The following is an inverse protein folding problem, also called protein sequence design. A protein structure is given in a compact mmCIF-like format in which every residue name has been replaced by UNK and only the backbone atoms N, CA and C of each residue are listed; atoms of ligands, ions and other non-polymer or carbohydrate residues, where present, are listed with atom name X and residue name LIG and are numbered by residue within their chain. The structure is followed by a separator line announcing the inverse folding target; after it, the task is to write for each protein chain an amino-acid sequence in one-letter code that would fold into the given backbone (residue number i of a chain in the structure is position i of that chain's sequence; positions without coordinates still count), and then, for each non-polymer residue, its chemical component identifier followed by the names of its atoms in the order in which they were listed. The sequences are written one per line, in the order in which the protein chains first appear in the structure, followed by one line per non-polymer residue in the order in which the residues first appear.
data_IF_069511605191
#
_entry.id   IF_069511605191
#
_cell.length_a   1.000
_cell.length_b   1.000
_cell.length_c   1.000
_cell.angle_alpha   90.00
_cell.angle_beta   90.00
_cell.angle_gamma   90.00
#
_symmetry.space_group_name_H-M   'P 1'
#
loop_
_entity.id
_entity.type
_entity.pdbx_description
1 polymer ?
#
# COMPACT_ATOMS: atom_id res chain seq x y z
N UNK A 1 39.26 11.60 -11.76
CA UNK A 1 37.63 12.08 -11.21
C UNK A 1 36.85 11.16 -12.08
N UNK A 2 36.40 9.80 -11.90
CA UNK A 2 35.67 8.77 -12.25
C UNK A 2 34.59 7.80 -11.95
N UNK A 3 34.96 7.46 -10.53
CA UNK A 3 34.54 6.71 -9.62
C UNK A 3 33.46 7.12 -8.60
N UNK A 4 33.64 8.52 -8.81
CA UNK A 4 31.82 8.96 -7.50
C UNK A 4 30.44 8.80 -8.61
N UNK A 5 30.43 9.05 -9.70
CA UNK A 5 28.96 9.34 -10.36
C UNK A 5 28.71 7.77 -10.48
N UNK A 6 28.92 6.80 -10.07
CA UNK A 6 28.46 5.44 -10.50
C UNK A 6 27.85 4.87 -8.78
N UNK A 7 27.69 5.41 -8.03
CA UNK A 7 27.51 5.41 -6.77
C UNK A 7 25.86 6.05 -6.55
N UNK A 8 25.77 7.26 -7.41
CA UNK A 8 24.16 7.90 -7.61
C UNK A 8 23.23 7.41 -8.32
N UNK A 9 23.65 6.88 -9.01
CA UNK A 9 22.63 5.80 -10.12
C UNK A 9 22.12 4.91 -9.05
N UNK A 10 23.10 4.19 -8.47
CA UNK A 10 22.44 2.84 -7.66
C UNK A 10 21.72 3.63 -6.41
N UNK A 11 22.01 4.57 -6.12
CA UNK A 11 21.40 4.99 -4.69
C UNK A 11 19.73 5.51 -5.44
N UNK A 12 19.54 6.29 -6.54
CA UNK A 12 18.47 6.66 -7.21
C UNK A 12 17.55 5.32 -7.47
N UNK A 13 18.28 4.76 -8.56
CA UNK A 13 17.30 3.08 -8.97
C UNK A 13 16.77 2.61 -7.01
N UNK A 14 17.11 2.63 -6.13
CA UNK A 14 17.06 1.92 -5.03
C UNK A 14 15.68 3.13 -3.93
N UNK A 15 15.73 3.98 -4.73
CA UNK A 15 14.66 5.01 -4.13
C UNK A 15 13.40 4.73 -4.80
N UNK A 16 13.83 4.77 -6.45
CA UNK A 16 12.50 4.47 -7.41
C UNK A 16 11.79 3.04 -6.80
N UNK A 17 12.49 2.05 -6.69
CA UNK A 17 12.09 0.73 -6.24
C UNK A 17 11.44 0.86 -4.89
N UNK A 18 11.81 1.26 -3.90
CA UNK A 18 11.02 1.56 -2.49
C UNK A 18 10.08 2.34 -2.94
N UNK A 19 9.73 3.23 -3.85
CA UNK A 19 8.73 4.31 -3.78
C UNK A 19 7.36 3.73 -4.64
N UNK A 20 7.92 2.53 -5.76
CA UNK A 20 7.14 1.66 -5.96
C UNK A 20 6.58 0.55 -4.86
N UNK A 21 7.42 0.36 -4.32
CA UNK A 21 6.66 -1.49 -3.30
C UNK A 21 6.12 -0.70 -2.36
N UNK A 22 6.29 0.80 -1.87
CA UNK A 22 5.23 1.09 -1.24
C UNK A 22 3.71 1.45 -1.43
N UNK A 23 3.71 1.85 -3.05
CA UNK A 23 2.37 2.33 -3.45
C UNK A 23 1.45 0.75 -3.85
N UNK A 24 2.15 -0.37 -4.19
CA UNK A 24 2.02 -1.76 -4.40
C UNK A 24 1.53 -1.85 -2.87
N UNK A 25 2.18 -2.39 -1.69
CA UNK A 25 1.70 -2.19 -0.57
C UNK A 25 1.07 -1.87 0.34
N UNK A 26 0.49 -0.32 -0.01
CA UNK A 26 -0.61 0.36 0.49
C UNK A 26 -1.72 -0.02 -0.37
N UNK A 27 -1.35 -0.69 -1.42
CA UNK A 27 -2.86 -1.22 -2.64
C UNK A 27 -3.20 -2.38 -1.68
N UNK A 28 -2.03 -3.26 -1.78
CA UNK A 28 -2.58 -5.07 -0.96
C UNK A 28 -3.42 -4.35 0.26
N UNK A 29 -2.61 -3.35 1.25
CA UNK A 29 -3.50 -3.42 2.11
C UNK A 29 -4.58 -3.02 2.70
N UNK A 30 -5.07 -1.95 1.48
CA UNK A 30 -5.92 -1.53 0.86
C UNK A 30 -7.49 -2.56 0.69
N UNK A 31 -7.05 -3.60 0.02
CA UNK A 31 -7.58 -4.76 -0.76
C UNK A 31 -7.68 -5.99 0.66
N UNK A 32 -6.94 -5.83 1.38
CA UNK A 32 -6.80 -6.67 2.71
C UNK A 32 -7.71 -6.13 3.51
N UNK A 33 -8.02 -4.99 3.92
CA UNK A 33 -9.21 -4.28 4.88
C UNK A 33 -10.05 -4.58 3.98
N UNK A 34 -10.43 -4.60 2.53
CA UNK A 34 -11.40 -4.22 2.30
C UNK A 34 -12.61 -6.00 2.61
N UNK A 35 -11.14 -6.98 1.75
CA UNK A 35 -12.03 -8.28 2.40
C UNK A 35 -12.33 -9.09 3.66
N UNK A 36 -11.31 -8.24 4.63
CA UNK A 36 -11.59 -8.41 5.79
C UNK A 36 -12.90 -7.57 6.96
N UNK A 37 -13.24 -6.78 6.35
CA UNK A 37 -14.60 -6.17 6.53
C UNK A 37 -15.60 -6.40 5.77
N UNK A 38 -15.47 -7.59 4.59
CA UNK A 38 -16.82 -8.11 4.06
C UNK A 38 -16.71 -9.52 4.74
N UNK A 39 -15.75 -10.02 5.10
CA UNK A 39 -15.55 -11.34 5.95
C UNK A 39 -15.58 -11.06 7.17
N UNK A 40 -16.39 -9.93 7.76
CA UNK A 40 -16.71 -9.48 8.87
C UNK A 40 -15.50 -9.99 9.79
N UNK A 41 -14.16 -9.83 9.68
CA UNK A 41 -12.92 -10.31 10.76
C UNK A 41 -13.28 -9.24 11.57
N UNK A 42 -12.95 -9.80 13.14
CA UNK A 42 -13.00 -9.44 14.43
C UNK A 42 -11.75 -8.22 14.66
N UNK A 43 -10.75 -8.62 14.22
CA UNK A 43 -9.49 -7.92 14.57
C UNK A 43 -8.80 -7.58 12.70
N UNK A 44 -9.27 -6.52 12.08
CA UNK A 44 -8.99 -5.69 10.87
C UNK A 44 -7.52 -5.64 10.72
N UNK A 45 -7.04 -4.98 11.73
CA UNK A 45 -5.71 -4.24 12.00
C UNK A 45 -4.58 -5.37 11.80
N UNK A 46 -5.26 -6.36 12.87
CA UNK A 46 -4.48 -7.73 13.07
C UNK A 46 -4.44 -8.39 11.43
N UNK A 47 -5.67 -8.54 10.96
CA UNK A 47 -5.34 -9.41 9.47
C UNK A 47 -4.97 -8.55 8.61
N UNK A 48 -5.19 -7.40 8.61
CA UNK A 48 -4.63 -6.47 7.39
C UNK A 48 -2.72 -6.40 7.20
N UNK A 49 -2.56 -6.28 8.84
CA UNK A 49 -1.18 -6.66 8.96
C UNK A 49 -0.11 -8.22 8.54
N UNK A 50 -1.36 -8.94 9.31
CA UNK A 50 -0.82 -10.49 9.06
C UNK A 50 -0.73 -10.77 7.43
N UNK A 51 -2.02 -10.57 6.60
CA UNK A 51 -1.99 -10.72 5.41
C UNK A 51 -0.42 -9.92 4.21
N UNK A 52 -0.35 -8.63 4.73
CA UNK A 52 0.63 -7.97 4.18
C UNK A 52 2.29 -8.18 4.39
N UNK A 53 2.46 -9.06 5.61
CA UNK A 53 3.58 -9.50 6.05
C UNK A 53 3.79 -11.11 5.76
N UNK A 54 2.94 -12.01 4.94
CA UNK A 54 2.51 -12.79 4.48
C UNK A 54 2.80 -12.52 2.64
N UNK A 55 2.37 -11.50 2.36
CA UNK A 55 2.69 -11.07 1.21
C UNK A 55 4.15 -10.64 0.61
N UNK A 56 4.79 -9.70 2.10
CA UNK A 56 5.98 -9.39 1.71
C UNK A 56 7.06 -10.95 1.92
N UNK A 57 6.77 -11.38 3.14
CA UNK A 57 7.75 -12.80 2.95
C UNK A 57 7.73 -13.65 1.88
N UNK A 58 7.36 -13.57 0.49
CA UNK A 58 7.18 -14.17 -0.61
C UNK A 58 8.09 -13.18 -1.70
N UNK A 59 7.90 -11.78 -1.70
CA UNK A 59 8.81 -10.74 -1.96
C UNK A 59 9.92 -10.28 -1.91
N UNK A 60 10.06 -10.89 -0.46
CA UNK A 60 11.29 -9.91 0.39
C UNK A 60 11.88 -8.54 0.55
N UNK A 61 10.53 -8.44 0.76
CA UNK A 61 10.10 -6.33 1.01
C UNK A 61 9.64 -6.59 2.43
N UNK A 62 9.87 -5.18 3.63
CA UNK A 62 9.19 -5.31 4.55
C UNK A 62 7.63 -4.03 4.64
N UNK A 63 6.52 -5.02 4.60
CA UNK A 63 4.80 -4.39 4.56
C UNK A 63 4.76 -3.37 5.63
N UNK A 64 5.11 -3.43 6.57
CA UNK A 64 4.87 -2.63 8.05
C UNK A 64 5.13 -1.28 7.71
N UNK A 65 5.62 -0.13 6.76
CA UNK A 65 5.64 0.87 6.47
C UNK A 65 4.24 1.54 5.94
N UNK A 66 3.89 0.73 4.70
CA UNK A 66 2.78 1.29 3.66
C UNK A 66 1.27 0.57 4.56
N UNK A 67 0.99 0.01 5.10
CA UNK A 67 -0.08 -0.40 6.29
C UNK A 67 -0.95 0.65 7.21
N UNK A 68 0.06 1.67 8.03
CA UNK A 68 -0.53 2.43 8.88
C UNK A 68 -1.01 3.40 7.68
N UNK A 69 -0.26 3.56 6.42
CA UNK A 69 -1.29 5.17 5.80
C UNK A 69 -2.54 5.06 5.46
N UNK A 70 -3.11 3.64 5.49
CA UNK A 70 -4.65 2.75 5.83
C UNK A 70 -5.09 2.99 6.38
N UNK A 71 -4.70 2.11 7.59
CA UNK A 71 -5.16 2.08 9.15
C UNK A 71 -5.29 3.20 9.92
N UNK A 72 -4.63 4.19 9.88
CA UNK A 72 -4.47 5.55 10.85
C UNK A 72 -5.33 6.93 10.00
N UNK A 73 -5.82 6.20 8.60
CA UNK A 73 -6.46 7.49 7.86
C UNK A 73 -7.69 7.08 7.93
N UNK A 74 -8.73 7.66 8.53
CA UNK A 74 -10.45 6.98 8.51
C UNK A 74 -11.38 7.70 7.45
N UNK A 75 -10.52 8.87 6.20
CA UNK A 75 -10.50 8.90 5.52
C UNK A 75 -10.44 8.10 4.05
N UNK A 76 -9.59 7.31 4.30
CA UNK A 76 -9.62 6.54 3.27
C UNK A 76 -10.40 5.19 3.39
N UNK A 77 -10.00 4.61 4.98
CA UNK A 77 -11.03 3.46 5.29
C UNK A 77 -12.41 3.51 5.13
N UNK A 78 -13.33 4.74 4.68
CA UNK A 78 -14.86 4.93 4.70
C UNK A 78 -14.08 4.55 2.98
N UNK A 79 -13.25 5.31 2.35
CA UNK A 79 -13.12 4.88 0.02
C UNK A 79 -13.25 3.74 0.23
N UNK A 80 -12.53 2.78 1.52
CA UNK A 80 -12.27 1.05 1.07
C UNK A 80 -13.73 0.20 1.25
N UNK A 81 -13.86 1.12 2.34
CA UNK A 81 -15.68 -0.11 3.10
C UNK A 81 -16.89 0.46 1.40
N UNK A 82 -16.22 1.67 0.88
CA UNK A 82 -17.36 1.95 -0.09
C UNK A 82 -16.62 1.20 -1.24
N UNK A 83 -15.69 0.36 -1.58
CA UNK A 83 -15.39 -0.63 -2.93
C UNK A 83 -15.86 -1.76 -2.68
N UNK A 84 -16.90 -1.71 -3.01
CA UNK A 84 -17.66 -2.95 -3.96
C UNK A 84 -17.18 -3.23 -5.43
N UNK A 85 -16.48 -4.29 -5.48
CA UNK A 85 -15.92 -4.97 -6.53
C UNK A 85 -17.42 -5.17 -7.52
N UNK A 86 -18.69 -5.15 -7.55
CA UNK A 86 -19.70 -5.54 -8.34
C UNK A 86 -20.64 -4.71 -8.90
N UNK A 87 -19.74 -3.18 -8.25
CA UNK A 87 -20.22 -1.67 -8.19
C UNK A 87 -20.08 -1.26 -9.55
N UNK A 88 -20.72 -0.47 -10.40
CA UNK A 88 -20.78 0.30 -11.01
C UNK A 88 -19.74 1.71 -11.12
N UNK A 89 -19.48 2.07 -9.59
CA UNK A 89 -18.01 2.75 -9.32
C UNK A 89 -17.06 1.91 -9.08
N UNK A 90 -16.64 0.79 -8.62
CA UNK A 90 -15.75 0.31 -8.40
C UNK A 90 -14.39 0.91 -9.17
N UNK A 91 -14.12 1.08 -10.14
CA UNK A 91 -13.13 1.46 -10.93
C UNK A 91 -12.52 2.75 -10.22
N UNK A 92 -13.79 3.82 -9.97
CA UNK A 92 -13.60 4.90 -9.28
C UNK A 92 -12.75 5.16 -7.63
N UNK A 93 -13.40 3.77 -7.51
CA UNK A 93 -12.98 4.02 -5.92
C UNK A 93 -11.69 3.13 -5.77
N UNK A 94 -11.40 2.39 -6.34
CA UNK A 94 -9.69 1.75 -6.80
C UNK A 94 -9.02 2.74 -7.34
N UNK A 95 -9.16 3.76 -8.22
CA UNK A 95 -8.61 4.79 -8.56
C UNK A 95 -8.46 5.72 -7.62
N UNK A 96 -9.09 5.75 -6.96
CA UNK A 96 -9.15 7.29 -5.46
C UNK A 96 -8.37 6.22 -4.47
N UNK A 97 -8.29 4.72 -4.56
CA UNK A 97 -7.36 4.37 -3.45
C UNK A 97 -6.14 4.60 -4.17
N UNK A 98 -5.67 4.07 -5.13
CA UNK A 98 -4.45 4.40 -5.88
C UNK A 98 -3.83 5.55 -6.01
N UNK A 99 -4.89 6.73 -5.97
CA UNK A 99 -4.11 8.05 -6.00
C UNK A 99 -3.76 8.22 -4.77
N UNK A 100 -4.80 7.99 -3.57
CA UNK A 100 -4.23 8.29 -1.94
C UNK A 100 -2.68 7.25 -2.00
N UNK A 101 -2.89 6.17 -2.24
CA UNK A 101 -1.65 5.25 -1.61
C UNK A 101 -0.03 6.09 -2.76
N UNK A 102 -0.22 6.99 -3.92
CA UNK A 102 0.48 7.35 -5.01
C UNK A 102 1.29 8.49 -4.09
N UNK A 103 -0.22 9.21 -2.82
CA UNK A 103 0.27 10.74 -2.21
C UNK A 103 0.81 9.69 -1.56
N UNK A 104 0.44 9.57 -0.97
CA UNK A 104 0.96 9.13 0.77
C UNK A 104 2.16 8.35 0.76
N UNK A 105 2.61 7.63 -0.25
CA UNK A 105 3.99 6.98 -0.58
C UNK A 105 5.06 8.06 -1.11
N UNK A 106 4.94 9.05 -1.56
CA UNK A 106 5.72 10.19 -1.66
C UNK A 106 6.08 11.04 -0.58
N UNK A 107 4.67 11.20 0.35
CA UNK A 107 4.86 12.25 1.40
C UNK A 107 5.81 11.25 2.42
N UNK A 108 5.81 9.90 2.59
CA UNK A 108 6.52 9.25 3.29
C UNK A 108 8.00 8.94 2.86
N UNK A 109 8.33 9.73 1.37
CA UNK A 109 9.77 9.73 1.49
C UNK A 109 10.26 11.18 1.64
#
# INVERSE_FOLDING_TARGET
MQVVCLIVIFCLTYLVNATRDCRLECFQAAQSYRNGKHDKVGNIEEYVMKDCESFAKDLHYQCANAVPLILNNTDIKKTIEAWDPDSASHKDTENAVKTFCRKACRKAN
#
